data_IF_378133855734
#
_entry.id   IF_378133855734
#
_cell.length_a   1.000
_cell.length_b   1.000
_cell.length_c   1.000
_cell.angle_alpha   90.00
_cell.angle_beta   90.00
_cell.angle_gamma   90.00
#
_symmetry.space_group_name_H-M   'P 1'
#
loop_
_entity.id
_entity.type
_entity.pdbx_description
1 polymer ?
#
# COMPACT_ATOMS: atom_id res chain seq x y z
N UNK A 1 -8.43 27.22 67.48
CA UNK A 1 -7.56 26.73 65.98
C UNK A 1 -7.38 25.21 66.10
N UNK A 2 -8.93 24.89 65.71
CA UNK A 2 -8.99 23.67 65.19
C UNK A 2 -8.13 23.38 63.86
N UNK A 3 -7.02 22.05 64.18
CA UNK A 3 -6.37 21.61 63.33
C UNK A 3 -7.35 20.36 62.80
N UNK A 4 -7.67 20.74 61.29
CA UNK A 4 -8.54 19.49 61.34
C UNK A 4 -7.57 18.42 60.30
N UNK A 5 -7.23 17.13 61.03
CA UNK A 5 -6.38 15.98 60.57
C UNK A 5 -7.13 15.28 59.13
N UNK A 6 -6.62 14.60 58.60
CA UNK A 6 -7.00 14.51 56.67
C UNK A 6 -6.22 12.93 57.02
N UNK A 7 -7.21 12.46 57.26
CA UNK A 7 -6.84 10.43 57.20
C UNK A 7 -5.59 10.18 56.12
N UNK A 8 -5.74 9.75 56.57
CA UNK A 8 -3.77 8.87 55.48
C UNK A 8 -4.48 7.73 54.13
N UNK A 9 -4.00 8.20 53.13
CA UNK A 9 -4.86 6.96 52.29
C UNK A 9 -3.63 6.20 52.30
N UNK A 10 -3.93 4.82 52.76
CA UNK A 10 -2.78 4.03 52.74
C UNK A 10 -2.85 3.17 51.37
N UNK A 11 -2.16 3.88 50.31
CA UNK A 11 -1.77 3.13 49.03
C UNK A 11 -0.86 2.02 49.02
N UNK A 12 -1.23 0.70 48.83
CA UNK A 12 -0.34 -0.11 48.38
C UNK A 12 0.09 -0.24 47.39
N UNK A 13 1.55 0.79 46.91
CA UNK A 13 1.39 0.98 45.80
C UNK A 13 2.85 -0.18 45.99
N UNK A 14 3.20 -0.90 45.19
CA UNK A 14 4.69 -1.54 45.16
C UNK A 14 5.16 -1.09 44.38
N UNK A 15 6.58 -0.92 44.79
CA UNK A 15 7.26 -0.22 44.44
C UNK A 15 7.92 -0.75 43.03
N UNK A 16 7.39 0.40 41.81
CA UNK A 16 7.98 -0.24 40.31
C UNK A 16 9.44 0.04 40.65
N UNK A 17 10.18 -1.24 40.80
CA UNK A 17 11.37 -1.73 39.87
C UNK A 17 11.85 -0.80 38.40
N UNK A 18 12.12 0.11 38.44
CA UNK A 18 12.66 0.26 37.66
C UNK A 18 13.06 -0.10 36.47
N UNK A 19 12.24 -0.12 35.42
CA UNK A 19 12.92 -1.72 34.16
C UNK A 19 13.60 -0.73 33.37
N UNK A 20 14.73 -1.66 33.02
CA UNK A 20 16.11 -0.84 31.95
C UNK A 20 15.13 -0.70 30.50
N UNK A 21 14.94 0.04 30.08
CA UNK A 21 14.43 -0.08 28.36
C UNK A 21 14.95 -0.42 27.60
N UNK A 22 15.18 -2.29 27.49
CA UNK A 22 14.94 -2.93 26.67
C UNK A 22 14.46 -3.16 25.81
N UNK A 23 14.43 -2.35 24.43
CA UNK A 23 13.38 -2.10 23.38
C UNK A 23 13.47 -3.56 22.85
N UNK A 24 12.88 -4.60 23.52
CA UNK A 24 12.61 -5.93 22.92
C UNK A 24 10.64 -5.86 22.54
N UNK A 25 10.76 -7.03 21.26
CA UNK A 25 9.20 -7.08 20.85
C UNK A 25 8.51 -8.03 21.56
N UNK A 26 9.12 -8.32 22.50
CA UNK A 26 8.27 -9.54 23.56
C UNK A 26 8.66 -8.98 24.69
N UNK A 27 7.42 -9.08 25.56
CA UNK A 27 7.65 -9.11 27.24
C UNK A 27 6.73 -10.05 28.06
N UNK A 28 7.47 -10.72 28.59
CA UNK A 28 6.14 -11.83 29.11
C UNK A 28 5.66 -11.23 30.84
N UNK A 29 4.32 -11.58 30.90
CA UNK A 29 4.07 -11.37 31.87
C UNK A 29 3.62 -12.01 32.71
N UNK A 30 4.18 -12.46 33.67
CA UNK A 30 3.07 -13.35 35.18
C UNK A 30 2.24 -12.89 35.59
N UNK A 31 1.27 -13.31 35.19
CA UNK A 31 -0.54 -13.36 35.26
C UNK A 31 -0.80 -13.95 36.72
N UNK A 32 0.46 -14.49 37.19
CA UNK A 32 0.32 -15.31 38.83
C UNK A 32 -0.32 -17.16 38.73
N UNK A 33 -0.22 -17.64 39.02
CA UNK A 33 -0.56 -19.02 39.06
C UNK A 33 -0.12 -19.99 38.07
N UNK A 34 -1.11 -20.68 37.41
CA UNK A 34 -0.87 -21.50 36.07
C UNK A 34 -0.57 -21.06 34.74
N UNK A 35 -0.97 -19.63 34.73
CA UNK A 35 -1.15 -18.82 33.44
C UNK A 35 0.22 -18.02 33.39
N UNK A 36 0.44 -17.67 32.08
CA UNK A 36 1.49 -16.05 31.38
C UNK A 36 1.17 -15.20 30.38
N UNK A 37 1.09 -14.56 30.12
CA UNK A 37 0.71 -13.40 29.33
C UNK A 37 2.20 -13.35 28.31
N UNK A 38 2.21 -13.93 27.38
CA UNK A 38 3.43 -13.13 25.90
C UNK A 38 2.64 -12.11 25.33
N UNK A 39 3.09 -10.89 25.37
CA UNK A 39 2.94 -10.19 24.33
C UNK A 39 4.14 -9.56 23.31
N UNK A 40 3.58 -10.02 21.98
CA UNK A 40 4.47 -10.06 20.62
C UNK A 40 4.05 -8.65 20.18
N UNK A 41 5.10 -7.23 20.48
CA UNK A 41 4.56 -6.12 19.79
C UNK A 41 5.59 -5.49 19.19
N UNK A 42 5.27 -4.60 17.89
CA UNK A 42 6.75 -4.30 16.93
C UNK A 42 7.36 -5.22 16.01
N UNK A 43 8.05 -5.03 15.70
CA UNK A 43 8.89 -5.71 14.38
C UNK A 43 9.93 -6.90 15.42
N UNK A 44 9.75 -8.30 14.88
CA UNK A 44 10.35 -9.61 14.77
C UNK A 44 11.62 -8.97 13.85
N UNK A 45 13.05 -8.97 15.51
CA UNK A 45 14.47 -9.20 14.97
C UNK A 45 15.08 -10.18 15.51
N UNK A 46 15.84 -10.21 14.63
CA UNK A 46 17.17 -11.28 14.77
C UNK A 46 18.74 -10.79 14.82
N UNK A 47 19.34 -10.98 16.20
CA UNK A 47 20.39 -10.18 16.56
C UNK A 47 21.02 -8.57 15.97
N UNK A 48 20.68 -7.79 16.55
CA UNK A 48 21.20 -6.77 16.46
C UNK A 48 22.99 -6.85 16.73
N UNK A 49 22.97 -6.42 15.84
CA UNK A 49 25.06 -5.47 15.44
C UNK A 49 25.58 -6.14 16.89
N UNK A 50 26.54 -7.19 16.37
CA UNK A 50 27.40 -7.46 17.40
C UNK A 50 28.70 -6.83 18.49
N UNK A 51 28.13 -5.46 18.03
CA UNK A 51 29.05 -4.62 18.97
C UNK A 51 27.88 -3.95 20.25
N UNK A 52 26.42 -4.32 20.08
CA UNK A 52 25.46 -3.65 21.08
C UNK A 52 25.49 -5.21 22.31
N UNK A 53 25.90 -4.85 23.57
CA UNK A 53 25.39 -5.14 25.04
C UNK A 53 24.17 -5.89 25.49
N UNK A 54 23.12 -4.93 24.20
CA UNK A 54 21.93 -4.87 24.48
C UNK A 54 21.16 -5.83 23.47
N UNK A 55 22.09 -6.64 22.40
CA UNK A 55 21.16 -7.25 21.80
C UNK A 55 19.71 -8.24 22.02
N UNK A 56 18.81 -7.80 21.22
CA UNK A 56 17.58 -8.69 21.34
C UNK A 56 17.34 -9.87 20.05
N UNK A 57 17.46 -11.09 20.83
CA UNK A 57 17.25 -12.17 20.04
C UNK A 57 16.37 -13.03 20.46
N UNK A 58 15.78 -14.28 19.18
CA UNK A 58 15.27 -15.58 19.52
C UNK A 58 15.82 -16.27 21.23
N UNK A 59 17.01 -16.26 21.27
CA UNK A 59 17.89 -16.99 22.05
C UNK A 59 16.91 -16.05 23.38
N UNK A 60 17.19 -14.90 23.71
CA UNK A 60 16.79 -14.14 25.00
C UNK A 60 15.14 -15.04 24.79
N UNK A 61 14.38 -14.67 24.05
CA UNK A 61 13.05 -14.92 23.99
C UNK A 61 13.11 -16.64 24.54
N UNK A 62 13.65 -17.39 24.06
CA UNK A 62 13.81 -19.00 24.64
C UNK A 62 14.24 -18.87 26.05
N UNK A 63 15.09 -18.06 26.35
CA UNK A 63 15.24 -18.20 27.71
C UNK A 63 14.48 -17.91 28.80
N UNK A 64 13.54 -16.81 28.71
CA UNK A 64 12.73 -16.00 29.46
C UNK A 64 12.13 -16.94 29.56
N UNK A 65 11.40 -17.27 27.71
CA UNK A 65 10.06 -18.67 28.23
C UNK A 65 9.90 -19.59 28.75
N UNK A 66 11.95 -20.01 28.99
CA UNK A 66 11.83 -21.51 29.87
C UNK A 66 12.23 -20.78 31.46
N UNK A 67 12.48 -19.67 31.84
CA UNK A 67 12.53 -18.89 33.03
C UNK A 67 11.01 -19.14 33.96
N UNK A 68 9.90 -18.88 32.36
CA UNK A 68 8.27 -18.77 33.25
C UNK A 68 8.14 -19.99 33.93
N UNK A 69 8.64 -21.15 33.95
CA UNK A 69 8.86 -22.80 34.30
C UNK A 69 7.35 -23.21 34.09
N UNK A 70 6.94 -24.35 34.83
CA UNK A 70 5.99 -25.01 34.04
C UNK A 70 4.03 -24.84 34.21
N UNK A 71 4.25 -23.20 33.44
CA UNK A 71 3.12 -22.55 33.40
C UNK A 71 2.22 -23.50 32.07
N UNK A 72 0.79 -23.83 32.53
CA UNK A 72 0.19 -24.58 31.81
C UNK A 72 -0.35 -23.80 31.09
N UNK A 73 -0.55 -22.49 30.60
CA UNK A 73 -1.34 -21.28 29.83
C UNK A 73 -0.57 -20.40 29.57
N UNK A 74 -0.44 -20.22 28.17
CA UNK A 74 0.42 -18.86 27.67
C UNK A 74 -0.66 -18.22 26.60
N UNK A 75 -1.07 -17.34 27.42
CA UNK A 75 -2.07 -15.70 26.44
C UNK A 75 -0.85 -15.31 25.92
N UNK A 76 -0.70 -15.18 24.42
CA UNK A 76 0.17 -14.97 23.56
C UNK A 76 -1.06 -13.26 22.69
N UNK A 77 -0.17 -12.26 23.03
CA UNK A 77 -0.95 -11.07 22.29
C UNK A 77 -0.35 -10.49 21.38
N UNK A 78 -1.01 -10.52 19.71
CA UNK A 78 0.11 -9.88 18.96
C UNK A 78 -0.49 -8.82 18.33
N UNK A 79 0.44 -8.28 18.36
CA UNK A 79 0.58 -6.57 17.45
C UNK A 79 1.83 -6.47 16.81
N UNK A 80 1.85 -7.20 15.76
CA UNK A 80 3.21 -7.00 14.76
C UNK A 80 3.35 -7.42 13.27
N UNK A 81 4.04 -5.93 12.87
CA UNK A 81 4.58 -6.29 11.36
C UNK A 81 4.94 -7.29 10.82
N UNK A 82 5.48 -8.27 12.06
CA UNK A 82 6.54 -9.47 11.49
C UNK A 82 7.71 -8.64 11.24
N UNK A 83 8.51 -9.32 10.37
CA UNK A 83 10.15 -9.02 10.66
C UNK A 83 11.28 -10.63 9.72
N UNK A 84 12.31 -10.38 10.51
CA UNK A 84 12.73 -12.00 10.36
C UNK A 84 12.47 -12.40 10.24
N UNK A 85 12.26 -13.83 9.56
CA UNK A 85 11.52 -15.39 9.08
C UNK A 85 12.54 -16.05 10.31
N UNK A 86 13.23 -16.33 10.33
CA UNK A 86 14.26 -17.29 11.20
C UNK A 86 13.98 -16.81 13.01
N UNK A 87 14.21 -15.80 13.08
CA UNK A 87 13.22 -15.40 14.81
C UNK A 87 12.06 -16.17 14.78
N UNK A 88 10.82 -15.63 13.55
CA UNK A 88 9.47 -16.29 13.65
C UNK A 88 9.15 -17.85 14.08
N UNK A 89 10.56 -18.14 13.35
CA UNK A 89 10.08 -19.98 13.17
C UNK A 89 10.94 -20.30 14.53
N UNK A 90 12.09 -19.48 15.02
CA UNK A 90 12.89 -20.49 16.60
C UNK A 90 11.55 -20.19 17.73
N UNK A 91 10.92 -18.63 17.09
CA UNK A 91 9.68 -18.47 18.60
C UNK A 91 8.78 -19.18 18.68
N UNK A 92 7.98 -19.55 17.24
CA UNK A 92 7.19 -20.95 17.14
C UNK A 92 7.69 -22.33 17.38
N UNK A 93 8.87 -22.65 16.96
CA UNK A 93 9.25 -24.20 17.72
C UNK A 93 9.66 -24.22 19.08
N UNK A 94 9.32 -22.93 19.70
CA UNK A 94 10.14 -22.83 21.23
C UNK A 94 8.24 -23.25 21.59
N UNK A 95 7.74 -22.14 21.32
CA UNK A 95 6.33 -21.95 21.54
C UNK A 95 5.39 -24.14 21.34
N UNK A 96 5.62 -24.16 20.63
CA UNK A 96 5.01 -25.55 20.12
C UNK A 96 5.26 -27.05 21.01
N UNK A 97 6.86 -26.65 21.24
CA UNK A 97 7.77 -27.27 22.27
C UNK A 97 7.18 -27.12 23.62
N UNK A 98 6.41 -26.09 24.05
CA UNK A 98 6.58 -25.83 25.47
C UNK A 98 5.25 -26.92 25.89
N UNK A 99 5.79 -27.19 26.95
CA UNK A 99 4.08 -28.15 27.46
C UNK A 99 2.69 -26.93 27.69
N UNK A 100 2.71 -25.84 27.53
CA UNK A 100 1.33 -24.98 27.71
C UNK A 100 0.71 -25.05 26.72
N UNK A 101 -0.58 -24.71 26.63
CA UNK A 101 -1.13 -24.79 26.07
C UNK A 101 -1.20 -23.45 25.51
N UNK A 102 -1.25 -23.06 24.51
CA UNK A 102 -1.04 -21.70 23.28
C UNK A 102 -2.32 -21.22 23.47
N UNK A 103 -2.98 -20.08 23.70
CA UNK A 103 -3.48 -19.23 22.82
C UNK A 103 -3.46 -17.74 22.54
N UNK A 104 -3.52 -17.79 21.35
CA UNK A 104 -2.73 -16.06 20.48
C UNK A 104 -4.20 -15.39 20.28
N UNK A 105 -4.15 -14.09 20.45
CA UNK A 105 -5.00 -13.21 20.00
C UNK A 105 -4.64 -12.41 19.77
N UNK A 106 -4.73 -11.98 18.23
CA UNK A 106 -4.53 -10.73 17.14
C UNK A 106 -5.56 -9.05 17.70
N UNK A 107 -5.02 -8.74 18.21
CA UNK A 107 -5.29 -7.67 18.56
C UNK A 107 -5.44 -6.10 17.81
N UNK A 108 -4.48 -6.21 16.74
CA UNK A 108 -4.84 -5.22 16.12
C UNK A 108 -3.98 -5.11 14.27
N UNK A 109 -2.44 -5.91 14.42
CA UNK A 109 -2.06 -6.01 13.21
C UNK A 109 -1.62 -7.44 13.56
N UNK A 110 -1.54 -8.72 12.71
CA UNK A 110 -0.50 -9.54 12.37
C UNK A 110 -0.24 -9.76 11.36
N UNK A 111 0.79 -9.56 10.82
CA UNK A 111 1.32 -9.20 9.26
C UNK A 111 3.03 -10.39 9.27
N UNK A 112 2.88 -10.62 7.98
CA UNK A 112 4.08 -11.25 7.48
C UNK A 112 4.68 -12.07 8.41
N UNK A 113 5.91 -12.47 8.83
CA UNK A 113 6.12 -13.57 10.07
C UNK A 113 5.98 -13.61 11.53
N UNK A 114 4.63 -12.63 11.36
CA UNK A 114 4.14 -12.64 12.77
C UNK A 114 2.80 -13.92 12.61
N UNK A 115 2.26 -13.73 11.17
CA UNK A 115 1.57 -14.91 10.99
C UNK A 115 2.14 -16.33 11.20
N UNK A 116 3.35 -16.59 11.56
CA UNK A 116 3.93 -17.81 11.56
C UNK A 116 4.14 -17.92 12.94
N UNK A 117 3.99 -16.95 13.77
CA UNK A 117 4.12 -17.35 15.35
C UNK A 117 3.11 -17.68 16.00
N UNK A 118 1.85 -16.88 14.81
CA UNK A 118 0.20 -17.14 15.50
C UNK A 118 -0.02 -18.60 15.23
N UNK A 119 0.50 -19.50 14.45
CA UNK A 119 0.41 -19.98 13.84
C UNK A 119 0.58 -21.62 14.96
N UNK A 120 1.60 -21.38 15.85
CA UNK A 120 1.97 -21.93 17.00
C UNK A 120 1.29 -22.14 17.99
N UNK A 121 -0.16 -21.38 18.41
CA UNK A 121 -1.55 -21.31 19.44
C UNK A 121 -1.95 -22.66 18.84
N UNK A 122 -3.16 -23.19 20.31
CA UNK A 122 -3.72 -24.12 19.90
C UNK A 122 -5.29 -23.57 19.53
N UNK A 123 -5.05 -22.65 20.01
CA UNK A 123 -6.31 -22.18 19.58
C UNK A 123 -6.43 -20.01 19.10
N UNK A 124 -6.24 -20.00 18.09
CA UNK A 124 -5.73 -18.70 17.43
C UNK A 124 -7.01 -17.75 17.36
N UNK A 125 -7.39 -16.08 17.82
CA UNK A 125 -8.42 -15.81 17.85
C UNK A 125 -8.20 -14.17 17.39
N UNK A 126 -8.64 -13.66 16.60
CA UNK A 126 -8.81 -12.22 16.48
C UNK A 126 -9.75 -11.43 16.75
N UNK A 127 -9.43 -10.40 16.65
CA UNK A 127 -10.30 -9.09 17.08
C UNK A 127 -11.16 -8.66 15.98
N UNK A 128 -12.32 -7.99 15.70
CA UNK A 128 -13.21 -7.81 15.25
C UNK A 128 -12.74 -6.74 13.78
N UNK A 129 -11.97 -5.68 14.89
CA UNK A 129 -11.29 -4.61 13.75
C UNK A 129 -9.56 -5.27 13.48
N UNK A 130 -9.26 -6.60 13.97
CA UNK A 130 -8.00 -6.90 14.00
C UNK A 130 -7.43 -7.39 12.40
N UNK A 131 -6.10 -7.30 12.03
CA UNK A 131 -5.87 -7.11 10.51
C UNK A 131 -4.80 -8.52 10.27
N UNK A 132 -4.92 -9.43 9.88
CA UNK A 132 -3.93 -10.23 9.38
C UNK A 132 -3.52 -10.05 7.62
N UNK A 133 -2.15 -10.43 7.62
CA UNK A 133 -1.63 -10.05 6.18
C UNK A 133 -0.45 -11.03 6.13
N UNK A 134 -0.30 -12.31 5.08
CA UNK A 134 0.44 -12.86 4.27
C UNK A 134 1.37 -13.16 3.57
N UNK A 135 2.58 -13.06 2.88
CA UNK A 135 3.42 -12.82 1.34
C UNK A 135 4.46 -13.57 1.40
N UNK A 136 4.97 -13.43 0.24
CA UNK A 136 6.35 -13.89 0.24
C UNK A 136 7.48 -13.46 0.56
N UNK A 137 8.17 -14.37 1.22
CA UNK A 137 9.50 -13.54 2.05
C UNK A 137 10.30 -12.48 0.96
N UNK A 138 10.95 -11.46 1.57
CA UNK A 138 11.87 -10.82 0.41
C UNK A 138 13.06 -10.89 1.49
N UNK A 139 13.89 -10.16 0.61
CA UNK A 139 15.58 -10.17 0.97
C UNK A 139 15.55 -8.46 0.42
N UNK A 140 16.65 -8.30 1.62
CA UNK A 140 16.90 -6.59 0.81
C UNK A 140 18.75 -6.77 1.04
N UNK A 141 19.19 -6.09 -0.23
CA UNK A 141 20.68 -5.99 -0.44
C UNK A 141 21.15 -5.05 -0.54
N UNK A 142 22.59 -4.77 -0.02
CA UNK A 142 23.31 -3.92 -0.49
C UNK A 142 24.97 -4.63 -0.23
N UNK A 143 24.97 -3.43 -1.52
CA UNK A 143 26.64 -3.96 -2.61
C UNK A 143 26.30 -4.48 -4.17
N UNK A 144 27.96 -5.03 -4.38
CA UNK A 144 28.03 -5.68 -5.59
C UNK A 144 27.82 -7.08 -5.28
N UNK A 145 26.85 -7.88 -6.71
CA UNK A 145 26.42 -9.03 -6.53
C UNK A 145 26.86 -9.55 -8.15
N UNK A 146 27.26 -10.31 -8.49
CA UNK A 146 27.27 -11.13 -9.61
C UNK A 146 26.27 -12.30 -9.89
N UNK A 147 26.12 -12.45 -11.10
CA UNK A 147 24.28 -12.80 -11.51
C UNK A 147 24.15 -14.37 -11.28
N UNK A 148 25.34 -15.23 -10.57
CA UNK A 148 25.19 -16.68 -10.03
C UNK A 148 25.06 -16.42 -8.57
N UNK A 149 25.61 -15.18 -7.45
CA UNK A 149 25.21 -15.24 -6.68
C UNK A 149 23.76 -14.62 -6.50
N UNK A 150 22.82 -13.98 -7.05
CA UNK A 150 21.80 -13.57 -7.26
C UNK A 150 20.49 -14.75 -7.61
N UNK A 151 21.53 -15.60 -8.71
CA UNK A 151 20.74 -16.57 -8.50
C UNK A 151 20.33 -17.70 -7.34
N UNK A 152 21.74 -17.95 -6.83
CA UNK A 152 21.64 -18.96 -5.69
C UNK A 152 21.02 -18.37 -4.34
N UNK A 153 20.78 -16.90 -4.12
CA UNK A 153 20.11 -15.97 -3.38
C UNK A 153 18.29 -16.32 -3.61
N UNK A 154 17.74 -16.50 -4.70
CA UNK A 154 16.72 -16.32 -5.07
C UNK A 154 16.00 -18.38 -5.00
N UNK A 155 16.88 -19.11 -5.11
CA UNK A 155 17.12 -20.45 -4.77
C UNK A 155 16.89 -20.40 -3.00
N UNK A 156 17.75 -19.81 -2.41
CA UNK A 156 17.53 -20.08 -0.70
C UNK A 156 16.92 -19.55 -0.41
N UNK A 157 15.86 -17.90 -1.13
CA UNK A 157 14.77 -17.34 -0.37
C UNK A 157 13.61 -18.46 -0.81
N UNK A 158 13.88 -19.38 -2.13
CA UNK A 158 12.29 -20.20 -2.45
C UNK A 158 12.39 -21.03 -1.05
N UNK A 159 13.68 -21.52 -0.90
CA UNK A 159 13.61 -22.60 0.33
C UNK A 159 13.18 -21.73 1.71
N UNK A 160 13.36 -20.61 1.90
CA UNK A 160 12.70 -19.85 3.02
C UNK A 160 11.28 -19.97 2.92
N UNK A 161 10.61 -19.87 1.86
CA UNK A 161 9.03 -19.59 1.45
C UNK A 161 8.52 -21.23 1.72
N UNK A 162 8.95 -22.19 1.28
CA UNK A 162 8.67 -23.59 2.01
C UNK A 162 8.71 -23.45 3.76
N UNK A 163 9.67 -23.17 3.90
CA UNK A 163 9.52 -23.16 5.60
C UNK A 163 8.57 -22.13 6.32
N UNK A 164 7.94 -21.12 5.66
CA UNK A 164 6.72 -20.67 5.48
C UNK A 164 5.58 -21.25 5.40
N UNK A 165 5.33 -21.74 4.49
CA UNK A 165 4.08 -22.92 3.60
C UNK A 165 3.79 -23.93 4.52
N UNK A 166 5.41 -24.36 5.00
CA UNK A 166 4.73 -25.98 5.65
C UNK A 166 4.04 -25.83 6.97
N UNK A 167 4.53 -24.95 7.58
CA UNK A 167 3.81 -24.10 8.87
C UNK A 167 2.34 -24.11 8.50
N UNK A 168 1.76 -23.04 7.08
CA UNK A 168 0.57 -22.58 6.95
C UNK A 168 0.13 -24.38 6.49
N UNK A 169 0.30 -25.16 5.82
CA UNK A 169 -0.16 -26.53 5.47
C UNK A 169 -0.59 -27.19 6.47
N UNK A 170 0.16 -27.00 7.49
CA UNK A 170 -0.41 -28.11 9.02
C UNK A 170 -1.69 -27.05 9.28
N UNK A 171 -2.04 -26.02 9.47
CA UNK A 171 -2.88 -25.43 10.07
C UNK A 171 -4.07 -24.58 9.40
N UNK A 172 -3.68 -24.14 7.80
CA UNK A 172 -4.89 -23.45 7.29
C UNK A 172 -5.62 -24.87 6.54
N UNK A 173 -5.76 -26.03 6.45
CA UNK A 173 -6.78 -26.77 5.78
C UNK A 173 -7.04 -26.22 3.75
N UNK A 174 -5.88 -25.70 3.54
CA UNK A 174 -5.47 -25.17 2.00
C UNK A 174 -4.45 -26.42 1.62
N UNK A 175 -4.75 -26.36 0.01
CA UNK A 175 -3.46 -27.00 -0.92
C UNK A 175 -2.61 -25.87 -0.93
N UNK A 176 -1.58 -26.85 -1.58
CA UNK A 176 0.34 -26.11 -1.73
C UNK A 176 0.04 -24.62 -2.99
N UNK A 177 -1.41 -25.08 -3.72
CA UNK A 177 -1.34 -24.46 -4.53
C UNK A 177 -2.17 -23.20 -3.90
N UNK A 178 -3.12 -23.01 -3.14
CA UNK A 178 -3.82 -22.35 -2.56
C UNK A 178 -2.79 -21.58 -1.95
N UNK A 179 -2.00 -21.96 -1.04
CA UNK A 179 -1.21 -21.16 0.12
C UNK A 179 0.07 -20.57 -0.69
N UNK A 180 0.45 -20.87 -2.09
CA UNK A 180 1.23 -20.34 -3.03
C UNK A 180 0.57 -19.34 -3.56
N UNK A 181 -0.76 -19.41 -3.80
CA UNK A 181 -1.54 -17.46 -4.53
C UNK A 181 -1.85 -17.01 -3.52
N UNK A 182 -2.10 -17.55 -2.34
CA UNK A 182 -2.43 -16.34 -1.41
C UNK A 182 -1.02 -15.60 -0.46
N UNK A 183 0.01 -16.22 -1.09
CA UNK A 183 1.49 -16.01 -0.31
C UNK A 183 2.00 -15.11 -1.63
N UNK A 184 1.66 -15.32 -2.57
CA UNK A 184 2.12 -14.44 -3.94
C UNK A 184 0.99 -12.90 -4.28
N UNK A 185 -0.23 -13.02 -3.82
CA UNK A 185 -0.95 -12.37 -3.69
C UNK A 185 -0.60 -11.32 -2.63
N UNK A 186 0.14 -11.25 -1.65
CA UNK A 186 0.12 -10.91 -0.56
C UNK A 186 -1.15 -9.96 0.13
N UNK A 187 -1.64 -11.35 0.56
CA UNK A 187 -3.50 -11.03 1.38
C UNK A 187 -3.71 -11.06 2.60
N UNK A 188 -4.52 -9.75 2.83
CA UNK A 188 -5.17 -9.12 3.62
C UNK A 188 -6.52 -9.63 4.04
N UNK A 189 -6.48 -10.22 5.31
CA UNK A 189 -7.76 -10.08 6.20
C UNK A 189 -7.93 -9.35 7.25
N UNK A 190 -9.37 -9.12 7.32
CA UNK A 190 -9.99 -8.35 8.58
C UNK A 190 -10.98 -9.26 9.43
N UNK A 191 -10.67 -9.44 10.45
CA UNK A 191 -11.44 -10.09 11.62
C UNK A 191 -12.01 -11.30 11.11
N UNK A 192 -13.27 -11.40 10.89
CA UNK A 192 -13.86 -13.01 10.20
C UNK A 192 -12.89 -13.28 9.00
N UNK A 193 -12.66 -12.57 8.00
CA UNK A 193 -12.15 -13.08 6.67
C UNK A 193 -11.26 -13.83 7.04
N UNK A 194 -10.13 -13.64 8.29
CA UNK A 194 -9.22 -14.09 8.76
C UNK A 194 -9.51 -15.64 9.19
N UNK A 195 -10.64 -15.97 9.47
CA UNK A 195 -11.42 -17.12 10.03
C UNK A 195 -11.71 -18.02 8.92
N UNK A 196 -12.27 -17.31 8.59
CA UNK A 196 -12.86 -17.80 6.63
C UNK A 196 -11.60 -18.47 5.68
N UNK A 197 -9.95 -17.84 6.03
CA UNK A 197 -9.37 -18.08 5.15
C UNK A 197 -8.21 -19.13 6.41
N UNK A 198 -8.50 -19.27 7.36
CA UNK A 198 -7.97 -20.33 8.50
C UNK A 198 -7.00 -20.39 8.96
N UNK A 199 -6.85 -19.13 9.19
CA UNK A 199 -5.50 -17.96 10.38
C UNK A 199 -6.46 -17.86 11.20
N UNK A 200 -7.42 -17.66 11.65
CA UNK A 200 -7.75 -17.63 13.16
C UNK A 200 -8.47 -18.75 13.08
N UNK A 201 -9.45 -19.26 14.73
CA UNK A 201 -10.80 -19.76 14.72
C UNK A 201 -11.43 -19.74 15.21
N UNK A 202 -11.42 -18.45 15.66
CA UNK A 202 -12.71 -17.31 17.14
C UNK A 202 -12.33 -16.14 16.54
N UNK A 203 -13.50 -15.06 16.23
CA UNK A 203 -13.50 -14.01 16.20
C UNK A 203 -13.89 -13.15 17.86
N UNK A 204 -13.23 -12.33 18.33
CA UNK A 204 -13.64 -11.69 19.55
C UNK A 204 -14.21 -10.25 19.32
N UNK A 205 -15.57 -10.37 19.75
CA UNK A 205 -16.69 -9.36 19.49
C UNK A 205 -16.14 -8.00 20.07
N UNK A 206 -16.19 -8.50 21.80
CA UNK A 206 -16.11 -7.84 22.87
C UNK A 206 -14.79 -6.88 22.51
N UNK A 207 -14.63 -5.29 22.51
CA UNK A 207 -13.28 -5.10 22.53
C UNK A 207 -12.54 -4.26 23.69
N UNK A 208 -10.91 -4.96 24.10
CA UNK A 208 -10.65 -4.06 25.32
C UNK A 208 -11.03 -2.60 25.50
N UNK A 209 -11.75 -2.24 26.69
CA UNK A 209 -11.87 -1.40 27.67
C UNK A 209 -11.50 -0.37 28.06
N UNK A 210 -10.02 -0.10 26.88
CA UNK A 210 -9.63 1.42 27.32
C UNK A 210 -8.43 1.79 26.17
N UNK A 211 -8.83 2.94 25.62
CA UNK A 211 -7.93 3.86 24.74
C UNK A 211 -8.15 5.16 24.77
N UNK A 212 -7.36 5.74 25.34
CA UNK A 212 -7.33 7.24 25.25
C UNK A 212 -6.39 7.68 23.76
N UNK A 213 -6.57 8.05 23.08
CA UNK A 213 -5.30 8.67 21.65
C UNK A 213 -4.64 9.98 21.50
N UNK A 214 -3.66 9.84 22.57
CA UNK A 214 -2.64 11.40 21.81
C UNK A 214 -1.52 10.38 21.09
N UNK A 215 -1.87 11.83 19.76
CA UNK A 215 -0.50 11.76 18.65
C UNK A 215 0.08 10.27 18.31
N UNK A 216 -0.56 9.44 17.43
CA UNK A 216 0.55 8.02 17.15
C UNK A 216 0.83 7.40 17.99
N UNK A 217 -0.06 7.11 19.63
CA UNK A 217 0.70 6.21 20.62
C UNK A 217 -0.92 5.46 20.98
N UNK A 218 -1.32 4.44 20.53
CA UNK A 218 -2.34 4.12 21.38
C UNK A 218 -1.80 3.40 22.43
N UNK A 219 -2.59 3.50 23.43
CA UNK A 219 -1.82 3.06 25.16
C UNK A 219 -3.18 1.71 25.48
N UNK A 220 -2.67 0.84 25.65
CA UNK A 220 -3.51 -0.33 26.68
C UNK A 220 -2.81 -0.71 27.17
N UNK A 221 -3.71 -0.58 28.77
CA UNK A 221 -2.87 -1.38 30.61
C UNK A 221 -1.84 -0.34 30.47
N UNK A 222 -1.63 0.53 30.10
CA UNK A 222 -0.63 1.85 30.62
C UNK A 222 0.78 1.74 29.48
N UNK A 223 0.76 0.56 28.21
CA UNK A 223 1.74 0.46 27.29
C UNK A 223 1.53 1.17 25.75
N UNK A 224 2.15 1.98 25.71
CA UNK A 224 2.08 3.22 24.35
C UNK A 224 2.51 2.22 23.12
N UNK A 225 1.86 2.27 22.46
CA UNK A 225 2.20 1.53 20.69
C UNK A 225 2.01 2.28 19.73
N UNK A 226 3.21 2.37 19.54
CA UNK A 226 3.98 3.51 18.06
C UNK A 226 3.30 2.96 16.87
N UNK A 227 2.95 3.20 15.84
CA UNK A 227 2.37 3.07 14.39
C UNK A 227 2.95 4.11 13.48
N UNK A 228 4.27 4.64 13.90
CA UNK A 228 5.13 4.82 12.85
C UNK A 228 5.85 4.12 11.63
N UNK A 229 5.99 2.48 11.44
CA UNK A 229 6.19 2.07 10.57
C UNK A 229 5.14 1.49 9.71
N UNK A 230 3.79 1.94 10.23
CA UNK A 230 3.04 1.19 8.93
C UNK A 230 2.79 1.32 7.65
N UNK A 231 2.66 2.43 7.56
CA UNK A 231 2.75 3.08 5.85
C UNK A 231 3.64 2.89 5.46
N UNK A 232 5.47 2.83 5.53
CA UNK A 232 6.71 2.73 5.28
C UNK A 232 7.07 1.02 4.68
N UNK A 233 6.21 0.26 5.81
CA UNK A 233 5.78 -1.09 5.74
C UNK A 233 5.01 -1.93 4.42
N UNK A 234 4.05 -1.31 4.64
CA UNK A 234 2.70 -1.67 4.07
C UNK A 234 1.84 -1.48 3.22
N UNK A 235 1.87 -0.20 2.78
CA UNK A 235 1.37 0.36 2.36
C UNK A 235 2.19 -0.21 0.38
N UNK A 236 1.02 0.05 -0.08
CA UNK A 236 1.72 -0.01 -1.56
C UNK A 236 2.42 0.58 -2.36
N UNK A 237 3.53 0.62 -2.85
CA UNK A 237 4.51 1.51 -3.60
C UNK A 237 4.06 2.51 -4.13
N UNK A 238 2.43 2.68 -4.85
CA UNK A 238 2.37 4.15 -5.22
C UNK A 238 2.02 5.01 -4.04
N UNK A 239 1.54 4.38 -2.96
CA UNK A 239 0.79 5.07 -2.28
C UNK A 239 2.19 5.04 -0.85
N UNK A 240 2.73 4.11 -0.70
CA UNK A 240 4.03 4.87 -0.22
C UNK A 240 4.67 6.26 -0.60
N UNK A 241 5.12 6.04 -2.23
CA UNK A 241 5.40 7.38 -2.88
C UNK A 241 4.88 8.54 -2.83
N UNK A 242 3.71 8.29 -2.77
CA UNK A 242 2.76 9.44 -2.83
C UNK A 242 2.40 10.05 -1.12
N UNK A 243 2.98 9.21 -0.36
CA UNK A 243 2.65 9.66 1.29
C UNK A 243 3.92 10.26 1.71
N UNK A 244 5.34 9.65 1.16
CA UNK A 244 6.36 9.75 1.50
C UNK A 244 6.72 11.31 0.31
N UNK A 245 6.02 11.37 -0.98
CA UNK A 245 5.58 12.78 -1.78
C UNK A 245 5.49 14.29 -0.68
N UNK A 246 4.47 13.68 -0.15
CA UNK A 246 3.87 14.10 1.04
C UNK A 246 4.32 14.86 2.56
N UNK A 247 5.21 14.16 2.80
CA UNK A 247 5.99 13.71 3.84
C UNK A 247 7.46 13.99 3.49
N UNK A 248 8.11 14.70 2.70
CA UNK A 248 9.12 15.39 2.43
C UNK A 248 8.92 16.75 2.67
N UNK A 249 9.65 17.21 3.52
CA UNK A 249 10.48 18.32 3.68
C UNK A 249 11.04 18.99 2.83
N UNK A 250 11.54 19.39 1.94
CA UNK A 250 12.75 19.14 0.63
C UNK A 250 14.07 19.12 1.28
N UNK A 251 14.55 17.72 0.94
CA UNK A 251 15.76 17.14 1.49
C UNK A 251 16.91 18.99 0.89
N UNK A 252 17.30 19.38 1.71
CA UNK A 252 18.51 19.94 1.54
C UNK A 252 19.50 19.44 0.83
N UNK A 253 19.56 20.42 -0.49
CA UNK A 253 20.53 20.10 -1.47
C UNK A 253 22.18 20.41 -1.11
N UNK A 254 22.97 19.80 -1.39
CA UNK A 254 23.92 19.34 -1.11
C UNK A 254 24.64 21.01 -1.24
N UNK A 255 25.15 21.97 -0.25
CA UNK A 255 25.78 23.16 0.00
C UNK A 255 24.96 24.05 0.72
N UNK A 256 25.02 23.55 2.03
CA UNK A 256 24.63 24.28 3.12
C UNK A 256 25.38 23.79 5.08
N UNK A 257 25.83 24.47 5.21
CA UNK A 257 26.66 24.71 6.45
C UNK A 257 25.32 24.26 7.58
N UNK A 258 26.15 22.66 8.49
CA UNK A 258 25.32 21.89 9.64
C UNK A 258 25.94 23.40 10.35
N UNK A 259 24.48 24.13 11.66
CA UNK A 259 24.97 24.67 12.18
C UNK A 259 24.77 23.72 13.56
N UNK A 260 25.82 22.70 14.27
CA UNK A 260 25.43 21.63 15.03
C UNK A 260 26.08 22.45 16.09
N UNK A 261 25.94 22.78 17.18
CA UNK A 261 26.49 23.44 18.50
C UNK A 261 27.89 21.97 18.42
N UNK A 262 29.32 21.96 18.25
CA UNK A 262 29.87 20.79 18.55
C UNK A 262 30.32 21.22 19.65
N UNK A 263 29.92 19.96 21.01
CA UNK A 263 29.79 20.24 22.27
C UNK A 263 31.30 19.48 21.87
N UNK A 264 32.83 20.01 21.81
CA UNK A 264 34.14 19.66 22.28
C UNK A 264 33.90 19.61 24.01
N UNK A 265 34.27 18.68 24.21
CA UNK A 265 34.72 18.40 25.59
C UNK A 265 36.02 19.40 26.20
N UNK A 266 36.03 20.73 26.60
CA UNK A 266 36.79 21.60 27.28
C UNK A 266 36.50 21.60 28.77
N UNK A 267 37.49 22.01 29.40
CA UNK A 267 37.27 22.39 30.67
C UNK A 267 37.37 23.81 30.63
N UNK A 268 37.13 24.16 31.68
CA UNK A 268 37.09 25.45 32.57
C UNK A 268 36.36 26.74 32.34
N UNK A 269 35.64 27.40 33.33
CA UNK A 269 35.21 29.11 33.39
C UNK A 269 34.58 29.75 32.55
N UNK A 270 33.28 29.92 32.98
CA UNK A 270 32.50 31.39 33.50
C UNK A 270 32.87 32.22 32.22
N UNK A 271 31.53 33.00 31.23
CA UNK A 271 31.53 34.20 30.95
C UNK A 271 30.37 34.19 30.35
N UNK A 272 29.28 35.11 30.70
CA UNK A 272 28.02 34.95 29.79
C UNK A 272 27.84 36.54 28.91
N UNK A 273 27.68 36.20 27.93
CA UNK A 273 27.03 37.94 27.39
C UNK A 273 25.87 37.26 26.62
N UNK A 274 24.82 37.56 26.51
CA UNK A 274 23.86 37.12 25.79
C UNK A 274 23.50 37.10 24.60
N UNK A 275 23.40 36.02 23.56
CA UNK A 275 23.18 35.94 22.26
C UNK A 275 22.25 36.87 21.79
N UNK A 276 22.80 38.17 20.85
CA UNK A 276 21.41 38.62 20.30
C UNK A 276 20.43 37.82 19.58
N UNK A 277 19.30 37.86 20.04
CA UNK A 277 18.04 37.26 19.22
C UNK A 277 18.08 38.14 17.38
N UNK A 278 17.83 36.42 16.95
CA UNK A 278 18.01 36.84 15.13
C UNK A 278 16.82 37.78 15.02
N UNK A 279 16.58 38.69 14.60
CA UNK A 279 15.17 39.97 13.91
C UNK A 279 14.71 38.87 13.35
N UNK A 280 12.70 38.92 13.62
CA UNK A 280 11.92 38.40 13.09
C UNK A 280 11.52 38.94 11.84
N UNK A 281 11.83 37.84 10.99
CA UNK A 281 11.54 38.20 9.37
C UNK A 281 10.02 38.10 9.46
N UNK A 282 9.12 39.14 8.84
CA UNK A 282 8.12 39.12 8.64
C UNK A 282 7.60 39.36 7.50
N UNK A 283 8.10 40.09 6.36
CA UNK A 283 7.79 40.07 5.34
C UNK A 283 9.21 39.73 4.27
N UNK A 284 8.48 40.11 3.42
CA UNK A 284 9.47 39.57 1.85
C UNK A 284 10.30 40.95 1.41
N UNK A 285 9.96 41.81 2.13
CA UNK A 285 11.53 42.98 2.13
C UNK A 285 12.60 42.60 2.92
N UNK A 286 11.97 42.39 4.32
CA UNK A 286 13.10 42.12 5.67
C UNK A 286 13.84 40.28 5.37
N UNK A 287 13.10 40.17 4.14
CA UNK A 287 13.71 38.62 3.72
C UNK A 287 14.62 38.95 2.71
N UNK A 288 14.46 39.51 2.04
CA UNK A 288 15.56 40.43 0.48
C UNK A 288 16.43 40.75 1.53
N UNK A 289 16.22 41.84 2.41
CA UNK A 289 17.65 42.56 2.63
C UNK A 289 18.43 41.29 3.59
N UNK A 290 17.85 40.71 4.70
CA UNK A 290 17.99 39.56 5.51
C UNK A 290 19.42 38.36 4.36
N UNK A 291 18.59 38.06 3.53
CA UNK A 291 18.91 36.90 2.51
C UNK A 291 19.03 37.22 1.53
N UNK A 292 19.54 38.23 0.53
CA UNK A 292 19.24 38.79 -0.91
C UNK A 292 19.81 37.43 -1.65
N UNK A 293 20.83 36.79 -1.73
CA UNK A 293 21.48 35.90 -2.70
C UNK A 293 20.30 34.49 -2.70
N UNK A 294 19.67 34.32 -1.25
CA UNK A 294 18.57 33.08 -1.11
C UNK A 294 17.34 33.53 -1.79
N UNK A 295 16.78 35.06 -1.89
CA UNK A 295 15.78 35.37 -2.38
C UNK A 295 15.93 35.00 -3.95
N UNK A 296 17.25 35.60 -4.55
CA UNK A 296 17.13 35.80 -5.60
C UNK A 296 17.44 34.73 -6.27
N UNK A 297 17.43 33.33 -5.64
CA UNK A 297 17.65 32.03 -5.95
C UNK A 297 15.90 31.29 -6.40
N UNK A 298 15.01 32.16 -5.02
CA UNK A 298 14.17 31.47 -5.24
C UNK A 298 13.15 32.02 -6.65
N UNK A 299 13.89 33.86 -6.70
CA UNK A 299 13.12 33.85 -8.17
C UNK A 299 13.96 33.68 -9.41
N UNK A 300 14.72 33.36 -9.45
CA UNK A 300 15.47 32.61 -10.49
C UNK A 300 14.45 31.32 -11.22
N UNK A 301 14.41 30.33 -10.00
CA UNK A 301 13.91 29.23 -9.96
C UNK A 301 12.23 29.53 -10.62
N UNK A 302 11.68 30.74 -9.89
CA UNK A 302 10.38 31.09 -10.36
C UNK A 302 9.90 31.10 -11.56
N UNK A 303 11.01 31.76 -11.61
CA UNK A 303 10.90 32.40 -13.86
C UNK A 303 11.19 31.53 -14.37
N UNK A 304 12.15 30.81 -14.12
CA UNK A 304 12.92 29.30 -14.89
C UNK A 304 11.40 28.29 -15.33
N UNK A 305 10.68 27.99 -13.93
CA UNK A 305 9.25 27.09 -13.59
C UNK A 305 8.56 28.02 -14.73
N UNK A 306 7.92 28.80 -14.48
CA UNK A 306 7.00 29.74 -15.39
C UNK A 306 7.02 29.51 -16.95
N UNK A 307 8.67 29.76 -17.41
CA UNK A 307 9.23 30.21 -18.69
C UNK A 307 8.87 28.29 -19.26
N UNK A 308 9.63 27.34 -18.81
CA UNK A 308 9.11 25.85 -18.61
C UNK A 308 7.43 25.71 -19.25
N UNK A 309 6.66 26.21 -17.74
CA UNK A 309 4.97 26.24 -18.01
C UNK A 309 4.66 26.88 -19.56
N UNK A 310 4.84 27.50 -20.03
CA UNK A 310 5.08 28.43 -21.34
C UNK A 310 5.46 27.90 -22.48
N UNK A 311 6.58 27.23 -22.06
CA UNK A 311 7.09 26.09 -23.50
C UNK A 311 6.23 25.02 -23.68
N UNK A 312 5.60 24.64 -22.66
CA UNK A 312 4.67 23.51 -22.34
C UNK A 312 3.76 23.66 -23.37
N UNK A 313 2.92 24.67 -23.01
CA UNK A 313 1.26 25.41 -23.45
C UNK A 313 2.42 25.49 -24.99
N UNK A 314 3.00 25.88 -25.53
CA UNK A 314 3.41 26.26 -26.91
C UNK A 314 3.72 25.38 -27.43
N UNK A 315 4.16 23.80 -26.75
CA UNK A 315 4.75 22.57 -27.57
C UNK A 315 3.22 22.12 -27.83
N UNK A 316 2.21 22.26 -26.96
CA UNK A 316 0.79 21.63 -27.35
C UNK A 316 -0.36 22.78 -28.48
N UNK A 317 0.29 23.54 -28.71
CA UNK A 317 -0.92 25.13 -28.87
C UNK A 317 -1.55 24.48 -30.56
N UNK A 318 -1.02 24.08 -31.37
CA UNK A 318 -2.07 23.04 -32.30
C UNK A 318 -3.15 22.68 -31.96
N UNK A 319 -4.03 22.89 -32.49
CA UNK A 319 -5.37 22.39 -32.20
C UNK A 319 -6.14 23.12 -30.86
N UNK A 320 -5.33 24.04 -30.24
CA UNK A 320 -6.05 24.79 -28.96
C UNK A 320 -6.41 26.27 -29.48
N UNK A 321 -8.15 26.91 -29.33
CA UNK A 321 -8.02 27.94 -29.47
C UNK A 321 -7.08 28.95 -28.59
N UNK A 322 -6.85 30.08 -29.68
CA UNK A 322 -6.23 31.28 -29.11
C UNK A 322 -6.59 31.89 -27.50
N UNK A 323 -7.97 32.26 -27.92
CA UNK A 323 -8.27 32.60 -26.78
C UNK A 323 -8.12 31.49 -25.49
N UNK A 324 -8.14 30.82 -25.94
CA UNK A 324 -7.89 29.80 -24.60
C UNK A 324 -6.72 29.30 -23.80
N UNK A 325 -5.66 29.38 -24.86
CA UNK A 325 -4.08 29.73 -24.66
C UNK A 325 -3.91 31.06 -23.88
N UNK A 326 -4.31 31.91 -24.69
CA UNK A 326 -4.00 32.83 -24.05
C UNK A 326 -4.37 33.41 -22.54
N UNK A 327 -5.99 33.08 -22.31
CA UNK A 327 -6.18 32.66 -20.78
C UNK A 327 -5.55 31.50 -19.93
N UNK A 328 -4.91 30.47 -20.34
CA UNK A 328 -3.88 29.64 -19.70
C UNK A 328 -2.95 30.42 -19.13
N UNK A 329 -2.40 30.72 -20.52
CA UNK A 329 -1.24 31.42 -20.46
C UNK A 329 -1.08 32.64 -19.19
N UNK A 330 -1.83 33.95 -18.87
CA UNK A 330 -1.90 35.31 -18.35
C UNK A 330 -2.94 35.76 -17.10
N UNK A 331 -3.83 34.99 -17.14
CA UNK A 331 -5.07 34.76 -16.56
C UNK A 331 -5.50 34.06 -15.46
N UNK A 332 -5.89 32.59 -15.91
CA UNK A 332 -6.19 31.78 -15.32
C UNK A 332 -5.04 30.43 -15.44
N UNK A 333 -3.52 30.52 -14.80
CA UNK A 333 -2.38 30.01 -15.14
C UNK A 333 -3.06 28.28 -14.87
N UNK A 334 -2.75 27.69 -16.23
CA UNK A 334 -2.84 25.99 -16.09
C UNK A 334 -1.41 25.41 -16.14
N UNK A 335 -1.47 24.33 -15.91
CA UNK A 335 -0.60 23.42 -16.95
C UNK A 335 -0.57 22.88 -17.88
N UNK A 336 0.26 22.82 -18.79
CA UNK A 336 -0.28 22.46 -20.07
C UNK A 336 -1.08 20.23 -20.28
N UNK A 337 -0.33 19.94 -19.33
CA UNK A 337 -1.21 18.88 -19.30
C UNK A 337 -2.86 18.80 -18.65
N UNK A 338 -3.35 20.06 -18.03
CA UNK A 338 -4.12 20.60 -17.31
C UNK A 338 -5.11 21.34 -18.94
N UNK A 339 -4.71 21.80 -19.21
CA UNK A 339 -5.15 22.25 -20.94
C UNK A 339 -5.03 21.45 -21.81
N UNK A 340 -4.75 20.57 -21.70
CA UNK A 340 -4.78 19.28 -22.98
C UNK A 340 -5.43 18.38 -22.79
N UNK A 341 -6.17 18.26 -21.43
CA UNK A 341 -7.17 17.36 -20.76
C UNK A 341 -8.66 18.62 -21.01
N UNK A 342 -8.61 19.45 -20.36
CA UNK A 342 -9.76 20.67 -20.60
C UNK A 342 -10.28 20.42 -22.10
N UNK A 343 -9.08 20.49 -23.25
CA UNK A 343 -9.37 20.58 -24.88
C UNK A 343 -9.62 19.04 -24.97
N UNK A 344 -8.98 18.23 -24.72
CA UNK A 344 -9.82 16.63 -24.96
C UNK A 344 -11.36 16.50 -24.33
N UNK A 345 -11.44 17.01 -23.41
CA UNK A 345 -12.79 16.51 -23.04
C UNK A 345 -13.91 17.68 -23.34
N UNK A 346 -13.61 18.87 -24.13
CA UNK A 346 -14.26 19.76 -24.94
C UNK A 346 -14.89 18.86 -26.13
N UNK A 347 -13.29 18.30 -27.02
CA UNK A 347 -13.69 17.34 -28.33
C UNK A 347 -14.45 16.65 -28.18
N UNK A 348 -14.17 15.49 -27.17
CA UNK A 348 -15.46 14.61 -26.68
C UNK A 348 -16.69 15.13 -26.75
N UNK A 349 -16.89 16.33 -25.47
CA UNK A 349 -18.83 16.55 -26.05
C UNK A 349 -19.07 17.42 -26.62
N UNK A 350 -18.49 18.30 -28.05
CA UNK A 350 -18.77 18.13 -29.23
C UNK A 350 -18.98 17.14 -30.21
N UNK A 351 -18.07 16.18 -30.09
CA UNK A 351 -18.45 14.73 -31.06
C UNK A 351 -19.33 14.08 -30.12
N UNK A 352 -20.04 14.15 -29.02
CA UNK A 352 -21.20 13.42 -28.75
C UNK A 352 -22.34 14.24 -29.29
N UNK A 353 -22.29 15.72 -29.04
CA UNK A 353 -23.40 16.74 -29.58
C UNK A 353 -23.36 16.04 -31.36
N UNK A 354 -22.24 15.95 -32.01
CA UNK A 354 -22.54 15.48 -33.41
C UNK A 354 -23.10 14.33 -33.75
N UNK A 355 -23.02 12.81 -32.61
CA UNK A 355 -23.20 11.58 -32.54
C UNK A 355 -24.77 11.67 -32.34
N UNK A 356 -24.81 12.46 -31.80
CA UNK A 356 -27.05 12.91 -31.05
C UNK A 356 -27.65 13.36 -32.33
N UNK A 357 -26.93 14.65 -32.59
CA UNK A 357 -27.81 15.25 -34.09
C UNK A 357 -27.78 14.23 -34.96
N UNK A 358 -27.09 13.89 -35.35
CA UNK A 358 -27.04 12.70 -36.71
C UNK A 358 -27.92 11.61 -36.45
N UNK A 359 -28.25 11.19 -35.27
CA UNK A 359 -29.34 10.06 -34.61
C UNK A 359 -30.30 10.97 -34.44
N UNK A 360 -30.89 11.77 -34.37
CA UNK A 360 -32.15 12.69 -34.67
C UNK A 360 -32.18 12.92 -35.88
N UNK A 361 -31.54 13.84 -36.50
CA UNK A 361 -31.52 13.85 -37.87
C UNK A 361 -32.16 12.41 -38.78
N UNK A 362 -31.47 10.92 -38.76
CA UNK A 362 -31.49 10.06 -38.96
C UNK A 362 -33.42 9.44 -38.45
N UNK A 363 -33.27 9.58 -37.38
CA UNK A 363 -34.91 9.51 -37.06
C UNK A 363 -36.08 10.72 -37.88
N UNK A 364 -35.64 11.48 -37.91
CA UNK A 364 -36.34 12.95 -38.47
C UNK A 364 -36.73 13.12 -39.92
N UNK A 365 -35.54 12.53 -40.51
CA UNK A 365 -35.45 12.79 -42.00
C UNK A 365 -36.11 11.79 -43.03
N UNK A 366 -36.86 11.09 -42.44
CA UNK A 366 -37.79 10.33 -42.90
C UNK A 366 -37.70 9.15 -44.30
N UNK A 367 -36.46 9.04 -44.07
CA UNK A 367 -35.89 7.63 -44.77
C UNK A 367 -36.25 6.93 -44.84
N UNK A 368 -36.33 6.38 -43.62
CA UNK A 368 -37.18 4.95 -43.32
C UNK A 368 -38.81 5.20 -44.28
N UNK A 369 -39.20 6.11 -44.67
CA UNK A 369 -40.34 6.45 -45.17
C UNK A 369 -40.89 5.97 -46.67
N UNK A 370 -39.43 6.55 -47.17
CA UNK A 370 -39.11 6.30 -48.91
C UNK A 370 -39.10 4.78 -48.90
N UNK A 371 -40.21 4.01 -49.52
CA UNK A 371 -40.65 2.61 -50.02
C UNK A 371 -39.46 2.72 -51.31
N UNK A 372 -38.46 1.46 -51.45
CA UNK A 372 -37.97 1.16 -52.71
C UNK A 372 -39.25 0.65 -53.65
N UNK A 373 -39.94 1.78 -54.40
CA UNK A 373 -40.42 1.39 -55.72
C UNK A 373 -39.50 1.41 -57.03
N UNK A 374 -38.60 0.13 -57.36
CA UNK A 374 -37.91 0.33 -58.37
C UNK A 374 -39.08 0.96 -59.68
N UNK A 375 -37.97 2.04 -60.30
CA UNK A 375 -38.72 2.91 -61.18
C UNK A 375 -39.27 1.82 -62.35
N UNK A 376 -40.30 1.29 -62.17
CA UNK A 376 -40.95 0.66 -63.20
C UNK A 376 -41.54 1.76 -64.13
N UNK A 377 -40.91 1.88 -64.92
CA UNK A 377 -41.49 2.56 -66.31
C UNK A 377 -42.27 1.65 -67.29
N UNK A 378 -43.35 2.37 -67.36
CA UNK A 378 -45.05 1.34 -67.90
C UNK A 378 -44.48 0.78 -68.59
N UNK A 379 -44.60 -0.98 -68.81
CA UNK A 379 -44.26 -1.56 -69.92
C UNK A 379 -44.90 -2.82 -69.68
N UNK A 380 -46.53 -3.05 -69.68
CA UNK A 380 -46.93 -4.16 -69.47
C UNK A 380 -47.35 -5.10 -70.88
N UNK A 381 -46.07 -5.38 -71.21
CA UNK A 381 -45.39 -6.44 -72.46
C UNK A 381 -44.34 -6.98 -72.04
N UNK A 382 -43.66 -6.91 -70.88
CA UNK A 382 -42.22 -7.25 -70.96
C UNK A 382 -42.35 -9.26 -70.43
N UNK A 383 -43.17 -9.03 -69.57
CA UNK A 383 -43.24 -10.86 -69.01
C UNK A 383 -43.64 -12.03 -70.25
N UNK A 384 -44.82 -11.62 -71.26
CA UNK A 384 -44.88 -12.15 -72.93
C UNK A 384 -43.83 -12.34 -73.36
N UNK A 385 -42.92 -11.77 -73.67
CA UNK A 385 -41.39 -11.26 -74.45
C UNK A 385 -40.40 -12.17 -73.81
N UNK A 386 -40.26 -12.26 -72.43
CA UNK A 386 -39.21 -13.09 -71.02
C UNK A 386 -39.67 -14.72 -71.75
N UNK A 387 -40.74 -15.01 -71.70
CA UNK A 387 -41.54 -16.61 -72.30
C UNK A 387 -41.61 -16.47 -73.23
N UNK A 388 -41.41 -16.43 -74.17
CA UNK A 388 -41.15 -16.50 -76.12
C UNK A 388 -39.79 -16.54 -75.87
N UNK A 389 -39.01 -15.89 -75.88
CA UNK A 389 -37.58 -15.94 -75.61
C UNK A 389 -37.00 -17.51 -74.94
N UNK A 390 -36.89 -17.64 -73.73
CA UNK A 390 -37.15 -19.06 -73.09
C UNK A 390 -37.33 -20.36 -74.40
N UNK A 391 -38.54 -20.04 -74.52
CA UNK A 391 -39.32 -21.03 -75.64
C UNK A 391 -38.32 -21.08 -76.93
N UNK A 392 -37.80 -20.36 -77.34
CA UNK A 392 -37.32 -20.05 -78.54
C UNK A 392 -35.67 -20.86 -78.04
N UNK A 393 -35.12 -20.50 -77.25
CA UNK A 393 -33.94 -20.87 -76.66
C UNK A 393 -33.89 -22.48 -76.26
N UNK A 394 -34.85 -22.87 -75.71
CA UNK A 394 -34.98 -23.82 -75.36
C UNK A 394 -35.33 -25.01 -76.46
N UNK A 395 -36.51 -24.81 -77.56
CA UNK A 395 -36.04 -24.89 -78.92
C UNK A 395 -34.84 -25.01 -79.71
N UNK A 396 -34.09 -24.22 -79.74
CA UNK A 396 -32.80 -24.43 -80.36
C UNK A 396 -31.61 -25.00 -79.48
N UNK A 397 -32.10 -25.03 -78.91
CA UNK A 397 -31.00 -26.50 -77.67
C UNK A 397 -31.21 -27.87 -77.80
N UNK A 398 -32.69 -28.07 -78.32
CA UNK A 398 -32.88 -29.24 -78.61
C UNK A 398 -32.84 -29.79 -80.23
N UNK A 399 -32.90 -28.86 -81.05
CA UNK A 399 -32.14 -28.68 -82.12
C UNK A 399 -31.02 -29.24 -82.15
N UNK A 400 -29.72 -28.77 -81.51
CA UNK A 400 -28.52 -28.89 -81.51
C UNK A 400 -28.33 -30.06 -80.97
N UNK A 401 -29.36 -30.88 -79.91
CA UNK A 401 -28.66 -31.83 -79.59
C UNK A 401 -29.10 -33.32 -80.24
N UNK A 402 -30.24 -32.77 -81.68
CA UNK A 402 -30.40 -34.15 -82.30
C UNK A 402 -29.18 -33.98 -83.91
N UNK A 403 -28.55 -33.06 -83.73
CA UNK A 403 -27.48 -33.20 -85.19
C UNK A 403 -26.87 -34.59 -84.98
N UNK A 404 -27.04 -35.40 -85.40
CA UNK A 404 -26.17 -36.74 -85.75
C UNK A 404 -24.71 -36.65 -86.27
N UNK A 405 -24.73 -35.22 -86.85
CA UNK A 405 -22.88 -34.64 -87.41
C UNK A 405 -21.66 -34.66 -86.63
N UNK A 406 -22.03 -34.26 -85.10
CA UNK A 406 -21.10 -34.54 -84.36
C UNK A 406 -20.68 -35.78 -84.09
N UNK A 407 -20.17 -36.69 -85.13
CA UNK A 407 -19.59 -37.91 -84.32
C UNK A 407 -17.69 -37.82 -83.95
N UNK A 408 -17.49 -38.65 -82.97
CA UNK A 408 -16.47 -38.85 -82.43
C UNK A 408 -15.95 -37.82 -81.46
#
# INVERSE_FOLDING_TARGET
MEKKTKPARFTNAVPATASQANNKFWNFVDSGGDSAELQLFGTISSEEDWWSDDCVTYRNFINELKALGDKKNINVLIQSGGGDVFAANAIYTALIQSKATITATVIGLCASAATIILQAASTRRIAKNGVLMAHNPSVTLYGSYTSAELGKLAEVTDKVKESIMSVYRDRLGKTDDEIEELMNKESWYVGQEAIDNGFCDELIEDSFQNSYTDKNVLTANGIGYNFKNFVNTFAPDEVRKKVQNLSKTPQKETGTFSNTPTTQKGNSEMGMTPATAAPAIQDAAQLRTAYPDFVNQIVEEAIKAERDRLKDIDSIANGIPNDVLMKAKYEEPLSAADLALAQLRANNQAGQKTLNNLTDDLANSGAGSVGTVPNVGNDGGSQQKAEQREAKVGGLVNALKGDKRRGK
#
